data_IF_393627055113
#
_entry.id   IF_393627055113
#
_cell.length_a   1.000
_cell.length_b   1.000
_cell.length_c   1.000
_cell.angle_alpha   90.00
_cell.angle_beta   90.00
_cell.angle_gamma   90.00
#
_symmetry.space_group_name_H-M   'P 1'
#
loop_
_entity.id
_entity.type
_entity.pdbx_description
1 polymer ?
#
# COMPACT_ATOMS: atom_id res chain seq x y z
N UNK A 1 20.94 -9.70 7.94
CA UNK A 1 19.55 -9.85 8.72
C UNK A 1 18.64 -9.73 7.18
N UNK A 2 17.93 -9.81 7.90
CA UNK A 2 16.55 -9.62 6.71
C UNK A 2 16.10 -8.59 6.60
N UNK A 3 15.89 -7.91 5.46
CA UNK A 3 15.39 -6.75 5.45
C UNK A 3 14.24 -6.69 4.11
N UNK A 4 13.27 -5.84 4.53
CA UNK A 4 11.87 -5.56 3.15
C UNK A 4 12.13 -3.92 3.26
N UNK A 5 11.36 -3.49 1.95
CA UNK A 5 10.80 -2.28 1.37
C UNK A 5 10.29 -1.47 2.86
N UNK A 6 9.44 -2.00 3.65
CA UNK A 6 9.02 -1.44 4.84
C UNK A 6 9.54 -1.22 5.87
N UNK A 7 10.56 -2.47 6.22
CA UNK A 7 11.38 -2.31 7.46
C UNK A 7 12.27 -1.38 7.11
N UNK A 8 13.03 -1.17 6.26
CA UNK A 8 13.80 -0.03 5.37
C UNK A 8 13.37 1.33 5.85
N UNK A 9 11.96 1.61 5.12
CA UNK A 9 11.43 2.29 5.12
C UNK A 9 11.02 3.15 6.53
N UNK A 10 10.99 2.03 7.21
CA UNK A 10 10.43 2.66 8.89
C UNK A 10 11.54 3.02 9.51
N UNK A 11 13.03 2.59 9.48
CA UNK A 11 14.02 2.67 9.85
C UNK A 11 14.68 4.19 9.52
N UNK A 12 14.74 4.40 7.97
CA UNK A 12 15.05 5.57 7.90
C UNK A 12 14.18 7.04 8.04
N UNK A 13 12.58 6.58 8.24
CA UNK A 13 11.97 7.52 8.71
C UNK A 13 12.14 7.91 10.48
N UNK A 14 12.07 7.23 10.87
CA UNK A 14 12.53 7.01 12.24
C UNK A 14 12.64 5.71 13.16
N UNK A 15 14.09 5.21 13.88
CA UNK A 15 14.50 4.06 14.66
C UNK A 15 13.75 3.75 15.21
N UNK A 16 13.17 4.79 16.25
CA UNK A 16 12.43 4.52 17.54
C UNK A 16 11.18 4.20 17.10
N UNK A 17 11.13 4.41 15.81
CA UNK A 17 9.24 3.51 15.33
C UNK A 17 9.52 1.99 15.22
N UNK A 18 10.92 1.75 14.24
CA UNK A 18 11.37 0.74 14.17
C UNK A 18 11.65 -0.49 14.97
N UNK A 19 11.90 0.37 16.55
CA UNK A 19 12.59 -0.41 17.97
C UNK A 19 10.91 -1.11 18.17
N UNK A 20 9.69 -0.21 18.53
CA UNK A 20 8.79 -0.36 18.03
C UNK A 20 8.18 -1.43 17.67
N UNK A 21 8.21 -1.59 16.36
CA UNK A 21 7.64 -2.07 15.13
C UNK A 21 8.04 -3.89 15.30
N UNK A 22 9.36 -3.73 15.57
CA UNK A 22 9.86 -4.64 15.84
C UNK A 22 11.55 -5.18 16.23
N UNK A 23 11.41 -4.56 17.79
CA UNK A 23 12.18 -5.21 18.15
C UNK A 23 11.24 -5.51 19.44
N UNK A 24 10.05 -4.68 19.44
CA UNK A 24 8.70 -4.75 20.77
C UNK A 24 7.87 -5.72 20.16
N UNK A 25 7.82 -5.60 18.97
CA UNK A 25 6.61 -6.39 17.61
C UNK A 25 5.17 -5.88 17.97
N UNK A 26 5.09 -4.63 18.62
CA UNK A 26 3.55 -4.63 18.54
C UNK A 26 3.34 -3.58 18.10
N UNK A 27 1.70 -3.97 17.83
CA UNK A 27 0.58 -2.87 17.04
C UNK A 27 -0.02 -2.53 17.99
N UNK A 28 -0.93 -1.09 16.75
CA UNK A 28 -2.03 -0.88 17.96
C UNK A 28 -3.19 -2.17 17.57
N UNK A 29 -4.00 -1.85 18.76
CA UNK A 29 -5.58 -2.74 19.06
C UNK A 29 -5.99 -2.48 18.00
N UNK A 30 -6.94 -1.05 17.51
CA UNK A 30 -7.77 -0.71 16.72
C UNK A 30 -6.84 -0.39 15.48
N UNK A 31 -7.02 -0.80 14.35
CA UNK A 31 -6.62 -0.68 13.11
C UNK A 31 -6.82 0.79 12.56
N UNK A 32 -6.19 1.38 11.66
CA UNK A 32 -6.73 2.68 10.88
C UNK A 32 -7.54 1.84 9.51
N UNK A 33 -8.36 2.60 9.41
CA UNK A 33 -9.07 1.97 8.05
C UNK A 33 -8.09 2.42 6.48
N UNK A 34 -7.69 3.33 6.57
CA UNK A 34 -6.54 3.97 5.43
C UNK A 34 -6.13 2.43 5.10
N UNK A 35 -4.98 1.85 6.02
CA UNK A 35 -4.34 0.70 5.56
C UNK A 35 -4.84 -0.60 5.32
N UNK A 36 -5.71 -0.42 5.53
CA UNK A 36 -7.18 -1.56 4.87
C UNK A 36 -7.81 -1.24 3.83
N UNK A 37 -8.14 -0.57 4.03
CA UNK A 37 -9.07 0.16 2.61
C UNK A 37 -7.55 -0.17 1.70
N UNK A 38 -6.37 0.29 1.50
CA UNK A 38 -5.39 0.11 0.57
C UNK A 38 -4.85 -1.16 0.12
N UNK A 39 -4.40 -2.13 1.46
CA UNK A 39 -4.64 -3.71 1.22
C UNK A 39 -5.80 -4.15 0.55
N UNK A 40 -7.45 -4.14 0.72
CA UNK A 40 -8.44 -4.80 0.01
C UNK A 40 -8.38 -4.49 -1.30
N UNK A 41 -7.80 -3.07 -1.89
CA UNK A 41 -7.61 -2.48 -3.49
C UNK A 41 -6.25 -3.43 -3.89
N UNK A 42 -5.84 -4.23 -2.98
CA UNK A 42 -4.55 -4.63 -3.65
C UNK A 42 -4.94 -6.51 -4.08
N UNK A 43 -5.58 -6.24 -3.00
CA UNK A 43 -6.28 -8.07 -3.06
C UNK A 43 -7.33 -8.48 -4.56
N UNK A 44 -7.70 -7.36 -4.94
CA UNK A 44 -9.60 -7.02 -5.49
C UNK A 44 -8.54 -6.97 -6.83
N UNK A 45 -7.83 -6.30 -6.96
CA UNK A 45 -6.91 -6.24 -8.48
C UNK A 45 -6.13 -7.46 -8.57
N UNK A 46 -5.37 -8.35 -7.56
CA UNK A 46 -4.52 -9.38 -7.90
C UNK A 46 -5.65 -10.20 -8.30
N UNK A 47 -6.95 -10.66 -7.62
CA UNK A 47 -8.21 -11.03 -8.10
C UNK A 47 -8.49 -11.00 -9.39
N UNK A 48 -8.90 -9.74 -9.93
CA UNK A 48 -8.75 -9.11 -11.35
C UNK A 48 -7.84 -10.09 -12.27
N UNK A 49 -6.11 -9.43 -12.17
CA UNK A 49 -5.57 -9.92 -13.31
C UNK A 49 -5.13 -11.61 -12.62
N UNK A 50 -5.54 -12.22 -11.90
CA UNK A 50 -5.14 -13.64 -12.26
C UNK A 50 -6.58 -14.21 -12.40
N UNK A 51 -7.17 -13.58 -13.24
CA UNK A 51 -8.63 -14.12 -13.59
C UNK A 51 -9.83 -14.77 -12.84
N UNK A 52 -9.52 -14.45 -11.47
CA UNK A 52 -10.79 -14.42 -10.71
C UNK A 52 -11.62 -13.39 -9.98
N UNK A 53 -12.70 -13.39 -10.05
CA UNK A 53 -14.31 -12.47 -9.46
C UNK A 53 -13.54 -11.51 -8.40
N UNK A 54 -13.10 -9.95 -8.71
CA UNK A 54 -12.99 -9.31 -7.87
C UNK A 54 -13.59 -8.34 -7.26
N UNK A 55 -14.55 -8.97 -7.14
CA UNK A 55 -15.27 -8.51 -5.97
C UNK A 55 -15.50 -9.54 -4.81
N UNK A 56 -14.77 -10.71 -5.04
CA UNK A 56 -14.93 -11.58 -3.61
C UNK A 56 -14.12 -11.04 -2.73
N UNK A 57 -13.12 -10.45 -2.33
CA UNK A 57 -12.69 -9.72 -1.22
C UNK A 57 -13.47 -8.38 -0.55
N UNK A 58 -14.03 -8.15 -1.67
CA UNK A 58 -15.03 -7.04 -0.76
C UNK A 58 -16.05 -7.60 0.03
N UNK A 59 -17.25 -8.56 -0.69
CA UNK A 59 -18.04 -9.93 -0.27
C UNK A 59 -17.73 -10.31 0.83
N UNK A 60 -16.59 -11.06 0.77
CA UNK A 60 -15.81 -11.46 2.16
C UNK A 60 -15.64 -10.81 3.48
N UNK A 61 -16.04 -9.29 3.63
CA UNK A 61 -14.88 -8.46 4.27
C UNK A 61 -15.66 -8.52 5.12
N UNK A 62 -15.33 -8.88 6.06
CA UNK A 62 -15.63 -8.98 7.97
C UNK A 62 -15.65 -7.55 8.53
N UNK A 63 -16.63 -7.01 8.69
CA UNK A 63 -16.63 -5.48 9.30
C UNK A 63 -17.08 -5.87 11.20
N UNK A 64 -16.46 -6.25 12.01
CA UNK A 64 -17.24 -5.73 13.11
C UNK A 64 -17.06 -4.38 14.10
N UNK A 65 -18.72 -3.96 13.39
CA UNK A 65 -18.77 -2.95 14.08
C UNK A 65 -19.05 -2.18 15.23
N UNK A 66 -18.74 -3.77 15.91
CA UNK A 66 -19.08 -3.57 17.61
C UNK A 66 -17.76 -2.99 18.16
N UNK A 67 -16.70 -3.08 17.55
CA UNK A 67 -15.57 -2.85 17.79
C UNK A 67 -14.68 -1.40 17.33
N UNK A 68 -15.49 -0.66 16.45
CA UNK A 68 -15.31 -0.11 16.29
C UNK A 68 -15.38 1.50 16.34
N UNK A 69 -14.81 2.60 16.40
CA UNK A 69 -15.82 3.86 17.08
C UNK A 69 -16.46 3.95 16.90
N UNK A 70 -17.15 5.24 17.23
CA UNK A 70 -18.25 5.65 16.63
C UNK A 70 -18.34 6.61 15.85
N UNK A 71 -17.66 6.63 15.56
CA UNK A 71 -17.34 8.40 14.63
C UNK A 71 -16.73 7.85 13.56
N UNK A 72 -16.09 6.48 13.40
CA UNK A 72 -15.73 5.53 12.23
C UNK A 72 -16.91 4.54 11.49
N UNK A 73 -18.13 4.66 12.58
CA UNK A 73 -18.80 3.27 12.27
C UNK A 73 -19.18 3.79 10.28
N UNK A 74 -19.55 4.84 10.77
CA UNK A 74 -20.37 5.25 9.08
C UNK A 74 -19.38 4.95 7.94
N UNK A 75 -18.44 4.95 7.81
CA UNK A 75 -16.95 5.29 7.22
C UNK A 75 -16.93 3.23 6.86
N UNK A 76 -16.68 2.99 7.93
CA UNK A 76 -16.56 1.34 7.90
C UNK A 76 -17.83 0.72 7.05
N UNK A 77 -19.27 0.79 7.13
CA UNK A 77 -20.24 0.73 6.67
C UNK A 77 -20.31 0.59 5.56
N UNK A 78 -19.72 2.09 4.83
CA UNK A 78 -19.76 2.32 3.38
C UNK A 78 -18.52 1.98 2.92
N UNK A 79 -17.42 1.41 3.31
CA UNK A 79 -16.57 0.38 2.89
C UNK A 79 -16.38 -0.21 1.88
N UNK A 80 -17.69 -1.30 1.87
CA UNK A 80 -17.97 -2.07 0.63
C UNK A 80 -18.56 -1.71 -0.64
N UNK A 81 -18.95 -0.55 -0.59
CA UNK A 81 -19.50 0.42 -1.74
C UNK A 81 -18.82 1.13 -2.21
N UNK A 82 -17.79 1.96 -1.46
CA UNK A 82 -16.79 2.80 -1.57
C UNK A 82 -15.76 1.40 -3.03
N UNK A 83 -14.83 0.83 -2.22
CA UNK A 83 -14.28 -0.15 -2.52
C UNK A 83 -14.88 -0.55 -3.96
N UNK A 84 -16.02 -1.26 -4.23
CA UNK A 84 -16.82 -1.24 -5.99
C UNK A 84 -16.19 -0.37 -6.74
N UNK A 85 -16.79 0.98 -5.86
CA UNK A 85 -16.88 2.16 -6.99
C UNK A 85 -15.51 2.65 -7.38
N UNK A 86 -14.41 2.14 -6.52
CA UNK A 86 -13.04 2.74 -6.84
C UNK A 86 -12.51 1.66 -7.31
N UNK A 87 -12.28 0.69 -7.76
CA UNK A 87 -12.25 -0.93 -7.99
C UNK A 87 -12.81 -1.04 -9.33
N UNK A 88 -13.92 -0.52 -9.56
CA UNK A 88 -14.70 -0.83 -10.79
C UNK A 88 -14.14 0.19 -12.18
N UNK A 89 -14.19 1.40 -11.04
CA UNK A 89 -13.63 3.08 -12.13
C UNK A 89 -12.29 2.52 -12.82
N UNK A 90 -11.51 1.60 -11.83
CA UNK A 90 -10.01 1.74 -12.39
C UNK A 90 -9.98 0.71 -13.28
N UNK A 91 -10.72 -0.68 -13.26
CA UNK A 91 -10.48 -1.34 -14.13
C UNK A 91 -11.22 -0.54 -15.83
N UNK A 92 -12.20 0.06 -15.82
CA UNK A 92 -12.45 1.05 -16.95
C UNK A 92 -11.40 1.55 -16.94
N UNK A 93 -11.46 2.65 -16.35
CA UNK A 93 -10.29 3.54 -17.35
C UNK A 93 -9.11 3.21 -17.48
N UNK A 94 -8.48 1.58 -17.08
CA UNK A 94 -7.43 1.52 -17.85
C UNK A 94 -7.79 0.16 -18.46
N UNK A 95 -8.72 -0.41 -19.50
CA UNK A 95 -8.97 -1.26 -20.16
C UNK A 95 -8.43 -1.45 -21.19
N UNK A 96 -8.57 -0.50 -22.13
CA UNK A 96 -8.21 -0.35 -23.35
C UNK A 96 -6.01 -0.04 -23.34
N UNK A 97 -5.72 0.76 -21.92
CA UNK A 97 -3.83 0.77 -21.73
C UNK A 97 -3.80 -0.78 -21.41
N UNK A 98 -4.67 -1.63 -20.71
CA UNK A 98 -3.75 -3.16 -19.66
C UNK A 98 -4.34 -4.03 -21.40
N UNK A 99 -5.09 -4.34 -22.57
CA UNK A 99 -5.23 -5.10 -23.30
C UNK A 99 -3.93 -5.38 -24.70
N UNK A 100 -3.10 -3.90 -23.69
CA UNK A 100 -1.34 -3.93 -24.92
C UNK A 100 -0.34 -4.68 -23.87
N UNK A 101 -0.53 -5.37 -22.70
CA UNK A 101 0.15 -6.29 -21.87
C UNK A 101 -0.58 -7.80 -21.68
N UNK A 102 0.62 -8.43 -21.34
CA UNK A 102 0.14 -9.91 -20.99
C UNK A 102 0.71 -9.50 -19.41
N UNK A 103 -0.14 -10.18 -18.55
CA UNK A 103 0.26 -10.48 -17.23
C UNK A 103 1.21 -11.72 -17.41
N UNK A 104 2.53 -11.47 -16.59
CA UNK A 104 3.30 -12.79 -16.54
C UNK A 104 3.27 -13.05 -15.33
N UNK A 105 3.18 -12.48 -13.75
CA UNK A 105 2.71 -13.07 -12.74
C UNK A 105 2.11 -11.64 -11.65
N UNK A 106 1.45 -12.21 -10.77
CA UNK A 106 1.01 -11.52 -9.72
C UNK A 106 1.09 -11.47 -8.53
N UNK A 107 0.95 -10.75 -7.40
CA UNK A 107 1.91 -10.69 -5.77
C UNK A 107 2.62 -11.74 -5.77
N UNK A 108 3.62 -11.80 -6.51
CA UNK A 108 4.89 -12.36 -6.69
C UNK A 108 6.22 -12.51 -5.56
N UNK A 109 6.19 -13.31 -4.53
CA UNK A 109 7.28 -13.07 -3.78
C UNK A 109 8.34 -13.17 -4.45
N UNK A 110 10.24 -12.27 -3.38
CA UNK A 110 11.17 -12.51 -3.87
C UNK A 110 11.89 -12.80 -2.96
N UNK A 111 13.00 -13.36 -3.13
CA UNK A 111 14.00 -12.98 -2.16
C UNK A 111 15.11 -12.86 -2.51
N UNK A 112 16.41 -12.08 -2.23
CA UNK A 112 17.41 -11.35 -2.94
C UNK A 112 18.08 -10.95 -1.97
N UNK A 113 19.80 -11.52 -2.39
CA UNK A 113 21.06 -11.23 -1.53
C UNK A 113 21.30 -9.62 -1.70
N UNK A 114 21.47 -9.11 -0.64
CA UNK A 114 21.85 -7.17 -0.75
C UNK A 114 23.12 -7.35 0.44
N UNK A 115 24.33 -7.75 -0.61
CA UNK A 115 25.66 -7.82 0.51
C UNK A 115 25.82 -8.84 1.49
N UNK A 116 26.27 -8.53 2.39
CA UNK A 116 25.94 -9.67 3.56
C UNK A 116 24.29 -10.03 3.84
N UNK A 117 23.26 -9.30 3.49
CA UNK A 117 22.35 -9.37 3.74
C UNK A 117 21.29 -10.17 2.82
N UNK A 118 19.84 -9.73 3.90
CA UNK A 118 18.78 -10.32 2.24
C UNK A 118 17.91 -9.86 2.08
N UNK A 119 16.93 -9.36 1.24
CA UNK A 119 16.01 -8.47 0.92
C UNK A 119 14.77 -9.55 0.34
N UNK A 120 13.63 -9.48 0.84
CA UNK A 120 12.59 -10.20 0.98
C UNK A 120 11.38 -8.58 0.36
N UNK A 121 10.50 -9.44 -0.39
CA UNK A 121 9.05 -8.82 -1.22
C UNK A 121 8.19 -9.14 -1.64
N UNK A 122 7.37 -8.61 -2.11
CA UNK A 122 6.17 -9.31 -3.16
C UNK A 122 5.77 -8.05 -4.05
N UNK A 123 6.06 -8.51 -5.01
CA UNK A 123 5.57 -7.51 -6.28
C UNK A 123 4.21 -7.58 -6.98
N UNK A 124 3.56 -6.61 -7.07
CA UNK A 124 2.29 -6.70 -7.23
C UNK A 124 1.69 -7.47 -8.31
N UNK A 125 2.31 -6.69 -9.26
CA UNK A 125 2.41 -7.29 -10.77
C UNK A 125 3.37 -7.21 -11.78
N UNK A 126 3.68 -8.20 -12.56
CA UNK A 126 4.90 -8.08 -13.83
C UNK A 126 3.91 -8.58 -14.87
N UNK A 127 4.40 -7.54 -15.75
CA UNK A 127 3.90 -7.07 -17.09
C UNK A 127 4.62 -7.15 -18.46
N UNK A 128 4.31 -8.26 -19.52
CA UNK A 128 5.06 -7.91 -20.92
C UNK A 128 4.03 -7.00 -21.76
N UNK A 129 4.74 -6.27 -22.35
CA UNK A 129 4.09 -5.27 -23.46
C UNK A 129 4.35 -6.01 -24.64
N UNK A 130 3.42 -6.36 -25.58
CA UNK A 130 2.79 -7.37 -26.38
C UNK A 130 3.97 -6.97 -27.46
N UNK A 131 3.87 -5.28 -27.96
CA UNK A 131 4.29 -4.95 -29.07
C UNK A 131 6.10 -4.90 -28.88
N UNK A 132 6.26 -4.53 -27.98
CA UNK A 132 8.19 -4.50 -27.75
C UNK A 132 8.82 -5.54 -27.05
N UNK A 133 8.15 -6.62 -26.57
CA UNK A 133 8.22 -7.39 -25.50
C UNK A 133 9.12 -6.98 -24.10
N UNK A 134 9.01 -5.64 -23.86
CA UNK A 134 9.48 -5.37 -22.86
C UNK A 134 9.19 -5.66 -21.64
N UNK A 135 9.60 -5.33 -20.34
CA UNK A 135 8.88 -5.95 -19.43
C UNK A 135 8.77 -4.78 -18.15
N UNK A 136 7.72 -5.00 -17.93
CA UNK A 136 7.43 -2.99 -16.59
C UNK A 136 7.23 -4.11 -15.34
N UNK A 137 7.64 -3.55 -14.27
CA UNK A 137 6.83 -3.64 -12.54
C UNK A 137 6.06 -3.10 -12.28
N UNK A 138 4.88 -3.71 -12.12
CA UNK A 138 3.54 -2.85 -11.31
C UNK A 138 3.11 -2.56 -10.26
N UNK A 139 3.70 -1.74 -9.87
CA UNK A 139 3.34 -1.01 -8.24
C UNK A 139 2.03 -0.15 -8.03
N UNK A 140 1.15 -0.85 -7.32
CA UNK A 140 -0.33 0.05 -6.50
C UNK A 140 0.13 1.10 -5.84
N UNK A 141 -0.16 1.99 -6.01
CA UNK A 141 -0.06 3.18 -5.26
C UNK A 141 -1.73 3.69 -4.41
N UNK A 142 -1.71 3.52 -3.41
CA UNK A 142 -3.12 4.01 -3.19
C UNK A 142 -2.68 5.15 -1.76
N UNK A 143 -3.78 6.33 -2.29
CA UNK A 143 -3.83 7.38 -1.01
C UNK A 143 -4.62 8.37 -1.30
N UNK A 144 -5.22 9.00 -0.51
CA UNK A 144 -6.23 10.19 -0.32
C UNK A 144 -6.24 11.09 -1.51
N UNK A 145 -4.53 11.39 -2.58
CA UNK A 145 -4.57 12.66 -3.43
C UNK A 145 -3.60 11.76 -4.38
N UNK A 146 -3.45 11.64 -5.27
CA UNK A 146 -2.23 11.23 -6.40
C UNK A 146 -1.51 12.39 -6.18
N UNK A 147 -0.14 11.92 -5.72
CA UNK A 147 1.14 12.47 -5.31
C UNK A 147 1.61 13.07 -7.32
N UNK A 148 2.55 13.58 -6.95
CA UNK A 148 3.71 14.57 -8.13
C UNK A 148 4.41 13.53 -8.30
N UNK A 149 4.67 12.94 -9.57
CA UNK A 149 5.19 11.89 -10.45
C UNK A 149 7.21 11.91 -9.78
N UNK A 150 7.87 13.32 -9.35
CA UNK A 150 8.80 13.26 -9.09
C UNK A 150 9.40 12.24 -8.08
N UNK A 151 8.63 12.13 -7.17
CA UNK A 151 9.35 11.61 -6.18
C UNK A 151 9.38 9.98 -6.36
N UNK A 152 9.12 9.62 -7.00
CA UNK A 152 8.76 8.49 -7.40
C UNK A 152 10.02 7.86 -7.91
N UNK A 153 10.97 8.58 -8.74
CA UNK A 153 12.23 8.54 -8.85
C UNK A 153 13.23 8.09 -7.57
N UNK A 154 13.14 8.07 -6.61
CA UNK A 154 13.40 7.79 -5.08
C UNK A 154 12.59 6.32 -4.70
N UNK A 155 11.92 6.14 -5.42
CA UNK A 155 11.28 4.67 -4.18
C UNK A 155 11.92 3.56 -4.38
N UNK A 156 12.87 3.70 -3.27
CA UNK A 156 13.21 2.42 -2.81
C UNK A 156 12.64 1.10 -3.09
N UNK A 157 11.31 0.90 -2.71
CA UNK A 157 10.59 -0.23 -3.07
C UNK A 157 10.75 -0.66 -4.16
N UNK A 158 10.30 0.10 -5.29
CA UNK A 158 9.96 -0.42 -6.91
C UNK A 158 11.44 -0.46 -7.61
N UNK A 159 12.48 0.06 -6.99
CA UNK A 159 13.64 0.09 -7.51
C UNK A 159 14.21 -1.92 -6.90
N UNK A 160 13.91 -2.10 -6.01
CA UNK A 160 14.01 -3.67 -5.76
C UNK A 160 13.33 -4.65 -6.35
N UNK A 161 12.17 -4.19 -6.49
CA UNK A 161 11.37 -5.23 -7.43
C UNK A 161 11.92 -5.35 -8.98
N UNK A 162 12.08 -3.88 -9.51
CA UNK A 162 12.68 -4.00 -10.77
C UNK A 162 13.98 -5.17 -10.40
N UNK A 163 15.17 -4.86 -9.45
CA UNK A 163 16.17 -5.55 -9.66
C UNK A 163 16.05 -6.82 -9.52
N UNK A 164 15.03 -7.35 -8.09
CA UNK A 164 14.71 -9.01 -8.08
C UNK A 164 14.24 -9.80 -9.55
N UNK A 165 13.13 -8.67 -10.51
CA UNK A 165 12.89 -9.22 -11.37
C UNK A 165 14.08 -9.52 -12.53
N UNK A 166 15.18 -8.09 -12.95
CA UNK A 166 16.07 -8.14 -13.42
C UNK A 166 17.08 -9.33 -13.13
N UNK A 167 17.53 -9.74 -12.29
CA UNK A 167 18.11 -10.65 -11.36
C UNK A 167 18.21 -12.19 -11.72
N UNK A 168 16.42 -12.74 -11.48
CA UNK A 168 15.57 -13.77 -11.83
C UNK A 168 16.02 -14.42 -10.34
N UNK A 169 15.61 -13.13 -9.24
CA UNK A 169 15.45 -13.47 -7.97
C UNK A 169 14.13 -13.67 -7.46
N UNK A 170 13.35 -12.95 -8.52
CA UNK A 170 11.70 -13.40 -8.43
C UNK A 170 11.96 -14.68 -9.58
N UNK A 171 10.88 -15.25 -9.44
CA UNK A 171 10.22 -16.33 -10.21
C UNK A 171 9.20 -15.84 -11.36
N UNK A 172 10.15 -14.97 -12.71
CA UNK A 172 9.47 -14.74 -13.68
C UNK A 172 10.16 -15.15 -14.87
N UNK A 173 9.57 -15.21 -15.92
CA UNK A 173 10.33 -16.20 -17.38
C UNK A 173 10.88 -14.95 -18.27
N UNK A 174 11.67 -14.38 -17.60
CA UNK A 174 11.92 -13.11 -18.00
C UNK A 174 13.50 -13.29 -18.73
N UNK A 175 14.67 -12.83 -19.72
CA UNK A 175 15.91 -12.70 -19.95
C UNK A 175 16.23 -11.59 -18.70
N UNK A 176 17.46 -11.90 -18.71
CA UNK A 176 18.27 -10.55 -17.76
C UNK A 176 18.32 -9.09 -18.76
N UNK A 177 17.99 -8.49 -18.28
CA UNK A 177 18.25 -7.29 -18.78
C UNK A 177 16.88 -6.50 -19.58
N UNK A 178 15.81 -7.44 -19.67
CA UNK A 178 14.22 -6.80 -20.50
C UNK A 178 13.60 -6.11 -19.82
N UNK A 179 13.60 -6.34 -18.11
CA UNK A 179 13.47 -5.01 -17.39
C UNK A 179 13.90 -3.66 -17.76
N UNK A 180 12.59 -2.82 -18.41
CA UNK A 180 12.75 -1.42 -18.78
C UNK A 180 12.42 -0.28 -17.86
N UNK A 181 11.62 -0.66 -16.59
CA UNK A 181 10.90 0.29 -15.93
C UNK A 181 10.22 -0.11 -14.91
N UNK A 182 9.80 0.78 -14.18
CA UNK A 182 8.51 0.67 -13.43
C UNK A 182 7.00 1.54 -14.15
N UNK A 183 6.25 0.87 -13.52
CA UNK A 183 4.57 0.99 -13.76
C UNK A 183 4.12 1.06 -12.20
N UNK A 184 3.70 2.55 -11.98
CA UNK A 184 2.97 3.00 -11.14
C UNK A 184 1.19 3.49 -11.16
N UNK A 185 0.42 2.36 -10.81
CA UNK A 185 -0.94 2.84 -10.88
C UNK A 185 -1.50 3.47 -9.84
N UNK A 186 -1.47 4.71 -9.74
CA UNK A 186 -1.96 5.43 -8.29
C UNK A 186 -3.56 5.46 -7.94
N UNK A 187 -4.12 5.14 -7.25
CA UNK A 187 -5.54 4.68 -7.02
C UNK A 187 -5.79 5.97 -5.94
N UNK A 188 -6.83 6.66 -6.33
CA UNK A 188 -7.06 7.70 -4.92
C UNK A 188 -8.32 6.95 -4.00
N UNK A 189 -7.85 6.46 -3.14
CA UNK A 189 -8.75 5.54 -1.79
C UNK A 189 -10.08 6.67 -1.33
N UNK A 190 -10.51 7.85 -1.92
CA UNK A 190 -11.40 8.25 -1.51
C UNK A 190 -12.15 8.37 -2.74
N UNK A 191 -13.25 7.85 -2.91
CA UNK A 191 -14.57 7.27 -3.70
C UNK A 191 -14.56 8.04 -4.70
N UNK A 192 -15.32 8.08 -5.52
CA UNK A 192 -16.13 8.57 -6.25
C UNK A 192 -17.31 8.87 -6.03
N UNK A 193 -18.14 9.95 -5.80
CA UNK A 193 -19.27 10.53 -5.61
C UNK A 193 -20.23 9.81 -6.71
N UNK A 194 -21.26 9.31 -6.14
CA UNK A 194 -22.66 9.10 -6.52
C UNK A 194 -23.27 10.75 -7.26
N UNK A 195 -23.71 10.95 -8.30
CA UNK A 195 -23.93 12.15 -8.81
C UNK A 195 -25.51 11.78 -8.13
N UNK A 196 -26.01 13.34 -7.70
CA UNK A 196 -27.69 13.35 -7.14
C UNK A 196 -28.67 12.91 -8.08
N UNK A 197 -29.98 12.38 -7.62
CA UNK A 197 -30.95 12.41 -8.25
C UNK A 197 -32.07 13.12 -8.14
N UNK A 198 -32.39 14.05 -9.27
CA UNK A 198 -33.21 14.70 -9.40
C UNK A 198 -34.88 14.54 -8.69
N UNK A 199 -35.38 15.47 -8.82
CA UNK A 199 -37.28 15.04 -8.29
C UNK A 199 -37.86 14.29 -9.71
N UNK A 200 -37.57 14.49 -10.67
CA UNK A 200 -38.54 14.07 -11.75
C UNK A 200 -37.10 13.05 -12.39
N UNK A 201 -36.56 12.08 -10.95
CA UNK A 201 -35.86 11.05 -11.81
C UNK A 201 -34.69 10.85 -12.80
N UNK A 202 -34.28 11.72 -13.21
CA UNK A 202 -33.21 12.36 -14.18
C UNK A 202 -31.80 12.90 -13.15
N UNK A 203 -30.49 11.55 -13.51
CA UNK A 203 -29.54 12.31 -13.31
C UNK A 203 -29.01 13.61 -13.02
N UNK A 204 -28.19 14.22 -11.92
CA UNK A 204 -27.87 15.64 -12.48
C UNK A 204 -26.78 15.92 -12.90
N UNK A 205 -26.54 16.34 -13.67
CA UNK A 205 -25.94 17.54 -14.55
C UNK A 205 -24.61 18.38 -14.47
N UNK A 206 -24.93 18.33 -12.97
CA UNK A 206 -23.93 19.50 -12.10
C UNK A 206 -22.50 18.71 -12.01
N UNK A 207 -21.63 19.58 -11.33
CA UNK A 207 -20.74 19.48 -11.38
C UNK A 207 -20.10 18.49 -9.92
N UNK A 208 -19.71 17.08 -9.84
CA UNK A 208 -19.32 16.51 -9.00
C UNK A 208 -18.29 15.54 -8.96
N UNK A 209 -17.57 15.64 -8.07
CA UNK A 209 -16.15 15.05 -7.80
C UNK A 209 -17.00 13.30 -8.02
N UNK A 210 -16.95 13.22 -9.07
CA UNK A 210 -16.77 10.91 -9.40
C UNK A 210 -16.12 11.21 -10.79
N UNK A 211 -15.93 9.95 -11.06
CA UNK A 211 -15.42 9.42 -12.12
C UNK A 211 -16.66 8.83 -13.52
N UNK A 212 -16.33 8.34 -14.62
CA UNK A 212 -17.04 7.99 -15.70
C UNK A 212 -18.05 6.85 -15.47
N UNK A 213 -17.34 5.78 -14.73
CA UNK A 213 -18.04 4.59 -14.32
C UNK A 213 -19.14 4.67 -13.00
N UNK A 214 -18.66 5.50 -12.39
CA UNK A 214 -19.83 5.38 -11.36
C UNK A 214 -21.03 7.08 -11.92
N UNK A 215 -20.59 7.57 -12.09
CA UNK A 215 -21.50 8.29 -12.82
C UNK A 215 -22.25 7.62 -13.98
N UNK A 216 -22.16 6.57 -14.95
CA UNK A 216 -22.70 6.29 -15.91
C UNK A 216 -23.50 5.15 -15.15
N UNK A 217 -22.98 4.53 -14.01
CA UNK A 217 -23.90 3.30 -13.35
C UNK A 217 -25.01 3.74 -12.45
N UNK A 218 -25.28 5.14 -12.15
CA UNK A 218 -25.94 5.76 -11.69
C UNK A 218 -26.89 6.00 -12.81
N UNK A 219 -26.80 6.46 -13.55
CA UNK A 219 -27.42 6.53 -14.71
C UNK A 219 -28.00 5.58 -15.62
N UNK A 220 -27.56 4.29 -15.64
CA UNK A 220 -28.47 2.84 -15.59
C UNK A 220 -28.92 2.46 -14.56
N UNK A 221 -28.87 2.83 -13.83
CA UNK A 221 -29.43 2.19 -12.32
C UNK A 221 -30.76 2.99 -12.69
N UNK A 222 -31.04 4.31 -12.78
CA UNK A 222 -32.24 5.01 -12.70
C UNK A 222 -33.05 4.38 -14.45
N UNK A 223 -32.19 3.47 -14.86
CA UNK A 223 -33.04 3.16 -16.50
C UNK A 223 -33.21 4.36 -17.31
N UNK A 224 -31.96 5.21 -17.34
CA UNK A 224 -32.16 6.02 -18.31
C UNK A 224 -30.48 5.78 -19.55
N UNK A 225 -30.67 6.43 -20.81
CA UNK A 225 -29.92 6.13 -21.76
C UNK A 225 -28.33 6.75 -21.63
N UNK A 226 -27.24 5.91 -20.97
CA UNK A 226 -25.73 6.84 -21.07
C UNK A 226 -25.50 7.78 -22.17
N UNK A 227 -26.38 7.85 -23.33
CA UNK A 227 -26.13 8.68 -24.40
C UNK A 227 -26.96 9.87 -24.32
N UNK A 228 -27.63 10.18 -23.62
CA UNK A 228 -28.28 11.82 -23.45
C UNK A 228 -27.33 12.25 -21.99
N UNK A 229 -26.12 11.77 -21.83
CA UNK A 229 -24.95 11.96 -20.57
C UNK A 229 -23.91 12.46 -21.36
N UNK A 230 -23.79 12.05 -22.60
CA UNK A 230 -22.42 12.43 -23.45
C UNK A 230 -21.72 13.44 -22.88
N UNK A 231 -22.78 14.71 -22.50
CA UNK A 231 -22.11 15.95 -22.19
C UNK A 231 -21.48 15.85 -20.84
N UNK A 232 -21.79 15.12 -20.29
CA UNK A 232 -20.60 15.11 -18.82
C UNK A 232 -19.63 14.95 -18.92
N UNK A 233 -18.69 13.96 -20.32
CA UNK A 233 -17.54 13.65 -20.16
C UNK A 233 -16.25 14.62 -19.69
N UNK A 234 -16.60 16.03 -20.37
CA UNK A 234 -15.27 16.77 -19.95
C UNK A 234 -15.50 17.40 -18.87
N UNK A 235 -16.63 17.12 -18.04
CA UNK A 235 -16.70 17.51 -16.45
C UNK A 235 -16.16 16.58 -15.63
N UNK A 236 -16.42 14.89 -16.52
CA UNK A 236 -15.89 14.12 -15.27
C UNK A 236 -14.30 13.74 -15.59
N UNK A 237 -13.98 14.31 -16.36
CA UNK A 237 -12.36 14.25 -16.80
C UNK A 237 -11.38 15.32 -16.40
N UNK A 238 -11.79 16.05 -15.39
CA UNK A 238 -11.01 16.93 -14.66
C UNK A 238 -10.84 16.32 -13.21
N UNK A 239 -11.61 15.29 -12.62
CA UNK A 239 -11.63 14.93 -11.34
C UNK A 239 -10.79 13.45 -11.72
N UNK A 240 -9.23 13.57 -11.54
CA UNK A 240 -8.71 12.06 -11.24
C UNK A 240 -8.88 11.69 -10.36
N UNK A 241 -8.65 10.48 -10.39
CA UNK A 241 -9.01 9.77 -9.42
C UNK A 241 -8.11 7.78 -9.72
N UNK A 242 -7.30 7.79 -10.72
CA UNK A 242 -6.24 7.20 -11.44
C UNK A 242 -5.53 7.53 -12.26
N UNK A 243 -4.62 7.55 -12.36
CA UNK A 243 -3.16 7.69 -13.30
C UNK A 243 -2.28 6.61 -13.39
N UNK A 244 -1.90 6.25 -14.60
CA UNK A 244 -0.81 5.35 -14.37
C UNK A 244 0.62 6.20 -15.44
N UNK A 245 1.53 5.70 -14.12
CA UNK A 245 2.59 7.00 -15.07
C UNK A 245 4.18 5.54 -15.00
N UNK A 246 4.44 5.91 -15.95
CA UNK A 246 5.69 5.09 -16.52
C UNK A 246 7.36 5.43 -16.30
N UNK A 247 8.30 4.98 -15.42
CA UNK A 247 9.61 5.14 -14.81
C UNK A 247 10.30 4.49 -15.61
N UNK A 248 11.71 5.00 -16.54
CA UNK A 248 12.51 3.88 -17.28
C UNK A 248 13.51 3.45 -15.94
N UNK A 249 13.87 2.49 -15.80
CA UNK A 249 15.05 2.48 -15.02
C UNK A 249 16.69 1.52 -15.47
N UNK A 250 17.27 2.25 -15.15
CA UNK A 250 18.74 2.44 -15.05
C UNK A 250 19.60 1.23 -14.44
N UNK A 251 20.30 0.51 -15.16
CA UNK A 251 21.25 -0.55 -14.14
C UNK A 251 22.60 0.13 -13.29
N UNK A 252 22.67 1.24 -13.51
CA UNK A 252 23.52 1.92 -12.80
C UNK A 252 22.68 2.48 -11.11
N UNK A 253 21.09 3.25 -11.21
CA UNK A 253 20.65 3.48 -10.27
C UNK A 253 19.88 2.71 -9.25
N UNK A 254 19.51 1.20 -9.79
CA UNK A 254 19.51 0.17 -9.22
C UNK A 254 20.73 -0.08 -8.54
N UNK A 255 21.71 -0.34 -9.08
CA UNK A 255 23.06 -0.30 -7.81
C UNK A 255 23.56 0.66 -6.90
N UNK A 256 23.15 1.92 -7.00
CA UNK A 256 23.31 2.79 -6.36
C UNK A 256 22.13 2.57 -4.97
N UNK A 257 20.98 2.12 -5.42
CA UNK A 257 19.86 1.93 -4.31
C UNK A 257 20.48 0.67 -3.42
N UNK A 258 20.97 0.05 -4.11
CA UNK A 258 21.32 -1.95 -3.72
C UNK A 258 22.33 -1.56 -2.79
N UNK A 259 23.46 -0.51 -2.84
CA UNK A 259 24.36 -0.40 -2.02
C UNK A 259 23.76 0.91 -0.63
N UNK A 260 22.72 1.57 -0.87
CA UNK A 260 22.74 2.36 0.09
C UNK A 260 21.47 1.59 1.10
N UNK A 261 20.81 0.33 0.52
CA UNK A 261 19.68 -0.69 1.46
C UNK A 261 20.99 -1.84 1.93
N UNK A 262 22.13 -2.26 1.09
CA UNK A 262 23.06 -2.82 2.27
C UNK A 262 23.82 -1.96 3.47
N UNK A 263 24.11 -0.76 3.32
CA UNK A 263 24.31 0.41 4.06
C UNK A 263 23.28 0.75 5.40
N UNK A 264 22.24 0.74 5.08
CA UNK A 264 20.96 0.97 5.99
C UNK A 264 20.60 -0.29 6.57
N UNK A 265 20.84 -1.66 5.75
CA UNK A 265 20.87 -2.75 6.80
C UNK A 265 21.60 -3.07 7.84
N UNK A 266 22.89 -2.87 7.42
CA UNK A 266 24.04 -2.78 8.39
C UNK A 266 24.24 -1.96 9.89
N UNK A 267 23.35 -0.94 9.27
CA UNK A 267 23.14 -0.29 10.45
C UNK A 267 21.88 -0.53 11.38
N UNK A 268 20.89 -0.94 10.48
CA UNK A 268 19.68 -1.90 11.47
C UNK A 268 20.32 -2.99 12.54
N UNK A 269 21.13 -3.99 11.88
CA UNK A 269 21.53 -5.20 12.14
C UNK A 269 22.28 -4.95 13.32
N UNK A 270 23.55 -4.03 13.28
CA UNK A 270 24.10 -3.14 14.56
C UNK A 270 23.57 -2.70 15.53
N UNK A 271 22.27 -2.03 15.60
CA UNK A 271 21.15 -1.62 16.53
C UNK A 271 20.50 -2.97 16.88
N UNK A 272 20.01 -3.76 16.08
CA UNK A 272 19.29 -5.00 17.06
C UNK A 272 20.38 -5.95 17.66
N UNK A 273 21.32 -6.21 17.03
CA UNK A 273 22.41 -6.60 17.76
C UNK A 273 22.77 -6.23 19.08
N UNK A 274 22.57 -4.86 19.27
CA UNK A 274 22.97 -4.27 20.58
C UNK A 274 21.93 -4.81 21.85
N UNK A 275 20.62 -5.10 21.28
CA UNK A 275 19.33 -5.51 22.25
C UNK A 275 19.52 -7.09 22.34
N UNK A 276 20.33 -7.78 21.51
CA UNK A 276 19.68 -9.36 20.94
C UNK A 276 20.13 -10.16 21.91
N UNK A 277 20.45 -9.92 23.38
CA UNK A 277 20.73 -10.41 24.62
C UNK A 277 19.17 -10.39 25.62
N UNK A 278 18.82 -9.96 25.50
CA UNK A 278 17.12 -9.72 25.57
C UNK A 278 16.13 -10.26 25.74
N UNK A 279 15.30 -11.27 26.07
CA UNK A 279 14.21 -11.52 25.34
C UNK A 279 13.25 -11.11 25.07
N UNK A 280 12.31 -11.04 24.06
CA UNK A 280 11.65 -10.37 22.68
C UNK A 280 10.51 -10.03 23.50
N UNK A 281 9.93 -10.36 24.53
CA UNK A 281 9.15 -10.50 25.58
C UNK A 281 8.70 -9.75 26.89
N UNK A 282 9.90 -9.56 27.46
CA UNK A 282 10.72 -8.36 28.13
C UNK A 282 10.90 -6.88 27.54
N UNK A 283 9.62 -6.73 27.93
CA UNK A 283 9.77 -4.82 27.23
C UNK A 283 10.26 -4.27 28.46
N UNK A 284 10.68 -4.60 29.83
CA UNK A 284 11.14 -3.56 30.33
C UNK A 284 12.29 -3.45 30.51
N UNK A 285 13.38 -4.51 29.94
CA UNK A 285 14.53 -4.71 29.89
C UNK A 285 14.46 -4.06 28.25
N UNK A 286 13.84 -4.25 27.09
CA UNK A 286 13.92 -3.80 25.90
C UNK A 286 13.71 -2.35 25.92
N UNK A 287 13.25 -1.81 26.85
CA UNK A 287 12.73 -0.13 26.79
C UNK A 287 13.97 0.45 27.06
N UNK A 288 14.76 -0.20 28.19
CA UNK A 288 15.91 0.50 29.08
C UNK A 288 17.33 0.66 27.71
N UNK A 289 17.10 -0.38 26.84
CA UNK A 289 17.86 -0.35 25.45
C UNK A 289 17.47 0.27 24.90
N UNK A 290 16.11 1.14 24.56
CA UNK A 290 15.65 2.29 23.44
C UNK A 290 16.78 2.88 22.76
N UNK A 291 17.31 3.49 24.12
CA UNK A 291 18.67 4.55 23.35
C UNK A 291 19.68 4.28 22.15
N UNK A 292 19.54 3.14 21.72
CA UNK A 292 20.39 2.18 20.80
C UNK A 292 19.23 3.04 19.11
N UNK A 293 18.28 3.08 19.47
CA UNK A 293 16.99 3.67 18.41
C UNK A 293 16.73 5.04 18.53
N UNK A 294 17.83 5.94 18.10
CA UNK A 294 17.02 7.40 17.74
C UNK A 294 15.60 7.55 17.49
N UNK A 295 15.39 8.82 18.33
CA UNK A 295 13.67 9.54 17.52
C UNK A 295 14.18 10.28 16.36
N UNK A 296 13.28 10.23 15.46
CA UNK A 296 13.68 11.36 14.47
C UNK A 296 12.79 12.55 14.68
N UNK A 297 13.08 13.16 15.18
CA UNK A 297 11.82 14.32 15.01
C UNK A 297 11.38 15.19 14.12
N UNK A 298 10.11 14.54 13.25
CA UNK A 298 9.59 14.82 12.47
C UNK A 298 8.82 15.96 12.75
N UNK A 299 8.50 17.27 12.66
CA UNK A 299 7.50 18.49 12.86
C UNK A 299 6.21 18.23 12.44
N UNK A 300 5.01 18.10 13.02
CA UNK A 300 3.77 18.04 12.89
C UNK A 300 3.76 16.58 12.35
N UNK A 301 4.38 15.72 11.65
CA UNK A 301 4.08 14.37 11.16
C UNK A 301 4.50 13.23 12.25
N UNK A 302 4.73 13.27 13.49
CA UNK A 302 4.55 12.28 14.81
C UNK A 302 3.50 12.13 15.02
N UNK A 303 2.42 13.22 15.42
CA UNK A 303 1.48 13.42 15.83
C UNK A 303 0.14 12.75 14.85
N UNK A 304 0.43 13.25 13.65
CA UNK A 304 -0.70 12.65 12.66
C UNK A 304 -0.77 11.47 12.44
N UNK A 305 0.57 10.68 11.89
CA UNK A 305 1.14 9.45 10.89
C UNK A 305 2.02 8.58 11.98
N UNK A 306 2.04 8.91 12.77
CA UNK A 306 2.76 7.83 13.54
C UNK A 306 1.84 7.02 15.06
N UNK A 307 2.02 5.75 14.72
CA UNK A 307 1.10 4.54 15.24
C UNK A 307 1.74 4.76 16.70
N UNK A 308 3.10 5.34 17.13
CA UNK A 308 3.56 4.85 18.79
C UNK A 308 3.63 6.56 18.55
N UNK A 309 3.17 7.29 18.48
CA UNK A 309 3.39 8.89 19.06
C UNK A 309 3.12 8.73 20.58
N UNK A 310 1.98 8.37 21.08
CA UNK A 310 1.40 8.21 22.27
C UNK A 310 2.84 7.46 23.12
N UNK A 311 3.18 6.75 22.91
CA UNK A 311 4.68 6.21 23.49
C UNK A 311 5.90 7.12 23.59
N UNK A 312 6.05 7.37 22.62
CA UNK A 312 7.13 8.50 22.70
C UNK A 312 6.80 9.80 23.20
N UNK A 313 6.32 9.96 23.72
CA UNK A 313 5.46 11.14 24.55
C UNK A 313 5.26 10.84 25.96
N UNK A 314 4.54 9.58 26.05
CA UNK A 314 4.94 8.85 27.78
C UNK A 314 5.90 8.67 28.28
N UNK A 315 6.81 8.36 27.39
CA UNK A 315 8.18 7.68 27.68
C UNK A 315 9.35 9.36 27.67
N UNK A 316 8.88 10.47 27.00
CA UNK A 316 9.51 11.52 27.46
C UNK A 316 9.02 12.20 28.43
N UNK A 317 7.72 12.45 28.75
CA UNK A 317 7.12 12.59 29.86
C UNK A 317 7.43 12.23 31.28
N UNK A 318 7.87 11.12 31.53
CA UNK A 318 7.73 10.38 32.45
C UNK A 318 6.43 9.13 32.99
N UNK A 319 6.05 8.79 31.80
CA UNK A 319 4.83 8.22 32.09
C UNK A 319 5.20 6.24 31.76
N UNK A 320 4.27 5.67 32.58
CA UNK A 320 4.27 4.23 32.86
C UNK A 320 3.93 3.40 31.08
N UNK A 321 5.25 3.84 30.52
CA UNK A 321 5.12 2.88 29.10
C UNK A 321 4.45 1.76 29.22
N UNK A 322 4.73 0.59 29.97
CA UNK A 322 4.32 -0.48 29.97
C UNK A 322 2.82 -0.67 29.90
N UNK A 323 2.47 0.22 30.83
CA UNK A 323 0.64 0.95 31.37
C UNK A 323 -0.21 1.09 29.42
N UNK A 324 0.78 1.80 29.04
CA UNK A 324 0.61 2.60 27.63
C UNK A 324 0.65 1.30 26.73
N UNK A 325 1.15 0.63 26.75
CA UNK A 325 1.67 -0.70 26.06
C UNK A 325 0.09 -1.62 26.25
N UNK A 326 0.08 -2.30 27.52
CA UNK A 326 -0.77 -3.20 27.98
C UNK A 326 -2.55 -2.58 27.40
N UNK A 327 -2.44 -1.35 27.17
CA UNK A 327 -3.88 -0.80 26.91
C UNK A 327 -4.56 -0.84 25.58
N UNK A 328 -2.96 -0.25 25.14
CA UNK A 328 -3.15 0.10 23.48
C UNK A 328 -2.64 -0.21 22.87
N UNK A 329 -1.87 -1.35 22.95
CA UNK A 329 -1.03 -2.36 22.10
C UNK A 329 -0.98 -3.61 22.13
N UNK A 330 -1.21 -4.67 21.23
CA UNK A 330 -0.86 -6.19 21.33
C UNK A 330 0.33 -6.70 20.41
N UNK A 331 0.52 -7.66 20.41
CA UNK A 331 1.42 -8.33 19.63
C UNK A 331 1.33 -8.03 17.97
N UNK A 332 1.97 -7.82 17.29
CA UNK A 332 2.01 -7.96 15.89
C UNK A 332 2.12 -9.04 15.56
N UNK A 333 0.80 -9.59 14.57
CA UNK A 333 0.10 -10.90 14.00
C UNK A 333 1.47 -10.85 13.27
N UNK A 334 2.05 -12.22 13.03
CA UNK A 334 3.10 -12.81 12.08
C UNK A 334 1.63 -12.59 10.94
N UNK A 335 2.87 -12.49 9.13
CA UNK A 335 1.82 -12.88 7.96
C UNK A 335 1.68 -14.40 7.76
N UNK A 336 2.52 -15.03 9.00
CA UNK A 336 2.21 -16.29 8.50
C UNK A 336 0.68 -17.01 8.91
N UNK A 337 0.37 -16.54 9.72
CA UNK A 337 -0.66 -16.94 10.52
C UNK A 337 -2.04 -16.79 10.27
N UNK A 338 -2.17 -16.02 8.74
CA UNK A 338 -3.01 -15.54 8.43
C UNK A 338 -3.62 -17.06 7.18
N UNK A 339 -2.91 -18.00 6.77
CA UNK A 339 -2.93 -19.12 5.46
C UNK A 339 -3.56 -20.40 6.75
N UNK A 340 -3.54 -20.51 7.67
CA UNK A 340 -3.97 -22.17 8.93
C UNK A 340 -5.21 -21.80 9.39
N UNK A 341 -5.87 -20.97 9.21
CA UNK A 341 -7.13 -20.70 10.15
C UNK A 341 -8.36 -20.78 8.86
N UNK A 342 -8.31 -21.25 7.31
CA UNK A 342 -9.23 -21.61 6.64
C UNK A 342 -8.98 -23.23 6.26
N UNK A 343 -8.63 -24.02 7.12
CA UNK A 343 -9.17 -25.72 6.81
C UNK A 343 -10.60 -26.17 7.37
#
# INVERSE_FOLDING_TARGET
MTGSSTKVSCWRRCQKRAFYQYALEIERVVPSIAPSKGRIIHECLEYHYSGKDWTEPIKNLVIDLENVFDEEREQWANLPDELYRIIRGYLLTHKEDDSRYDVLATELDFNMKVGSHTFEGRIDKVVREKNSNRIWVVDYKTASDIPDVTELFMDVQTCMYAKAVATGAADVPVKKGDVVGIMYDHIRTKAPRRPAILKNGTVSKADCVTDLATYMDTVKAQGLDPKDYADMLPKLSKHVFYRRVTIPVRNSTLNIIINEIDSTLTDMETAFDSISTVHKDDYEELLKLSHYFPRTYLSKRCNWDCPYYKLCVGELSGQNVLSIIATEYQKRSSRENNEDDNE
#
